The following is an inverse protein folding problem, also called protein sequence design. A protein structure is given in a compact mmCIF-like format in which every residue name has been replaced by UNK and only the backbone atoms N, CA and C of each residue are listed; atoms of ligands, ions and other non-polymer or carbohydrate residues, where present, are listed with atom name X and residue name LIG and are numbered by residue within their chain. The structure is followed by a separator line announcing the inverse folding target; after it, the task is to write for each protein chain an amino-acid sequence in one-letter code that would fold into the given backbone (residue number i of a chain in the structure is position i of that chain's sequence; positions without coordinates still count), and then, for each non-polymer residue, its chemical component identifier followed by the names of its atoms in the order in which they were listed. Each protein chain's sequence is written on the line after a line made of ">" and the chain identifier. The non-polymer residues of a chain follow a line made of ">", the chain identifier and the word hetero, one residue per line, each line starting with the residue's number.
data_IF_490807758800
#
_entry.id   IF_490807758800
#
_cell.length_a   1.000
_cell.length_b   1.000
_cell.length_c   1.000
_cell.angle_alpha   90.00
_cell.angle_beta   90.00
_cell.angle_gamma   90.00
#
_symmetry.space_group_name_H-M   'P 1'
#
loop_
_entity.id
_entity.type
_entity.pdbx_description
1 polymer ?
#
# COMPACT_ATOMS: atom_id res chain seq x y z
N UNK A 1 -1.27 -2.78 -22.81
CA UNK A 1 -1.30 -2.29 -21.80
C UNK A 1 -2.06 -3.57 -20.79
N UNK A 2 -1.03 -4.20 -20.02
CA UNK A 2 -1.14 -5.40 -19.07
C UNK A 2 -1.00 -4.76 -17.67
N UNK A 3 -2.34 -4.41 -17.33
CA UNK A 3 -2.09 -3.43 -15.68
C UNK A 3 -2.28 -5.05 -15.12
N UNK A 4 -1.23 -5.41 -14.68
CA UNK A 4 -0.93 -6.07 -13.52
C UNK A 4 -1.32 -5.64 -12.24
N UNK A 5 -2.30 -5.81 -11.74
CA UNK A 5 -2.86 -5.37 -10.50
C UNK A 5 -2.32 -6.44 -9.75
N UNK A 6 -1.34 -5.88 -9.20
CA UNK A 6 -0.07 -7.04 -7.78
C UNK A 6 -1.34 -6.72 -6.65
N UNK A 7 -2.23 -7.41 -6.86
CA UNK A 7 -2.93 -7.96 -5.59
C UNK A 7 -2.06 -7.47 -4.10
N UNK A 8 -2.46 -6.96 -3.22
CA UNK A 8 -1.74 -6.80 -1.87
C UNK A 8 -1.19 -8.15 -1.07
N UNK A 9 -0.59 -8.51 -0.64
CA UNK A 9 -0.04 -9.51 0.23
C UNK A 9 -0.82 -9.57 1.76
N UNK A 10 -1.01 -10.36 2.52
CA UNK A 10 -1.88 -10.33 3.76
C UNK A 10 -1.00 -9.03 4.54
N UNK A 11 0.47 -9.65 4.55
CA UNK A 11 1.22 -8.81 5.34
C UNK A 11 1.03 -7.41 5.07
N UNK A 12 1.17 -7.20 3.66
CA UNK A 12 1.14 -5.68 3.41
C UNK A 12 -0.32 -5.30 3.60
N UNK A 13 -0.85 -5.57 3.96
CA UNK A 13 -2.56 -5.49 3.97
C UNK A 13 -2.66 -4.66 5.36
N UNK A 14 -1.78 -6.16 6.48
CA UNK A 14 -1.99 -5.58 7.93
C UNK A 14 -0.93 -4.34 7.73
N UNK A 15 0.13 -4.08 7.08
CA UNK A 15 1.00 -2.73 7.54
C UNK A 15 0.26 -1.51 7.03
N UNK A 16 -0.66 -1.71 5.87
CA UNK A 16 -1.38 -0.62 5.52
C UNK A 16 -2.19 -0.14 6.32
N UNK A 17 -3.04 -0.85 7.20
CA UNK A 17 -3.83 -0.84 8.13
C UNK A 17 -3.32 -0.08 9.48
N UNK A 18 -2.36 -0.90 10.12
CA UNK A 18 -0.85 -0.12 10.88
C UNK A 18 -0.81 1.54 10.80
N UNK A 19 -0.05 1.50 10.07
CA UNK A 19 0.36 2.85 9.52
C UNK A 19 -0.46 4.09 9.00
N UNK A 20 -2.07 3.66 8.61
CA UNK A 20 -3.32 4.42 8.55
C UNK A 20 -3.68 4.49 9.93
N UNK A 21 -3.76 3.95 10.76
CA UNK A 21 -3.97 4.15 12.29
C UNK A 21 -2.78 5.14 12.74
N UNK A 22 -1.63 4.58 12.34
CA UNK A 22 -0.39 5.85 12.95
C UNK A 22 -0.27 7.23 12.33
N UNK A 23 -1.76 7.54 11.32
CA UNK A 23 -1.66 8.81 10.78
C UNK A 23 -0.91 9.12 10.06
N UNK A 24 -0.22 8.02 8.94
CA UNK A 24 0.34 8.04 7.91
C UNK A 24 -0.17 8.25 6.61
N UNK A 25 -0.09 9.25 5.32
CA UNK A 25 -0.58 9.51 4.34
C UNK A 25 -0.57 8.17 3.32
N UNK A 26 -1.35 7.66 2.81
CA UNK A 26 -1.21 6.97 1.24
C UNK A 26 0.05 6.62 0.57
N UNK A 27 0.69 8.41 0.49
CA UNK A 27 1.69 8.26 -0.04
C UNK A 27 3.30 7.98 0.50
N UNK A 28 3.32 7.98 2.08
CA UNK A 28 4.11 7.78 2.96
C UNK A 28 3.93 6.05 3.04
N UNK A 29 2.87 5.44 2.90
CA UNK A 29 2.72 3.98 3.24
C UNK A 29 2.97 3.10 2.02
N UNK A 30 2.62 4.08 0.74
CA UNK A 30 3.23 3.35 -0.87
C UNK A 30 4.77 3.27 -0.51
N UNK A 31 5.40 4.54 0.21
CA UNK A 31 6.81 4.71 -0.24
C UNK A 31 7.37 3.32 1.12
N UNK A 32 6.38 3.21 2.12
CA UNK A 32 7.14 2.02 3.17
C UNK A 32 7.01 1.02 2.91
N UNK A 33 5.97 0.36 1.92
CA UNK A 33 5.85 -0.69 1.50
C UNK A 33 6.60 -0.95 0.73
N UNK A 34 6.66 0.23 -0.41
CA UNK A 34 7.67 -0.21 -1.99
C UNK A 34 6.29 -0.64 -2.55
N UNK A 35 5.35 0.02 -2.66
CA UNK A 35 4.29 -0.39 -3.79
C UNK A 35 3.79 0.84 -4.33
N UNK A 36 3.51 0.75 -5.48
CA UNK A 36 2.74 1.86 -6.18
C UNK A 36 1.74 2.60 -6.08
N UNK A 37 2.08 4.07 -5.59
CA UNK A 37 0.41 4.57 -4.81
C UNK A 37 -0.74 4.13 -5.74
N UNK A 38 -0.89 3.75 -6.96
CA UNK A 38 -1.67 2.92 -8.05
C UNK A 38 -2.28 1.93 -6.97
N UNK A 39 -1.81 1.17 -6.73
CA UNK A 39 -2.04 -0.35 -6.07
C UNK A 39 -2.70 -0.39 -4.70
N UNK A 40 -2.58 1.34 -3.73
CA UNK A 40 -3.47 1.42 -2.83
C UNK A 40 -4.60 2.20 -3.06
N UNK A 41 -5.15 3.12 -4.02
CA UNK A 41 -5.99 3.43 -4.74
C UNK A 41 -7.82 2.82 -4.45
#
# INVERSE_FOLDING_TARGET
>A
MTGYYQQLTYEQRCQISVLKNSGCTQREVAKIIGVSQVSLR
#
